data_IF_156818184166
#
_entry.id   IF_156818184166
#
_cell.length_a   1.000
_cell.length_b   1.000
_cell.length_c   1.000
_cell.angle_alpha   90.00
_cell.angle_beta   90.00
_cell.angle_gamma   90.00
#
_symmetry.space_group_name_H-M   'P 1'
#
loop_
_entity.id
_entity.type
_entity.pdbx_description
1 polymer ?
#
# COMPACT_ATOMS: atom_id res chain seq x y z
N UNK A 1 11.30 -49.60 -58.94
CA UNK A 1 12.33 -50.88 -58.29
C UNK A 1 12.28 -49.93 -56.62
N UNK A 2 12.14 -50.78 -55.41
CA UNK A 2 12.10 -49.69 -53.97
C UNK A 2 13.27 -50.05 -53.79
N UNK A 3 13.89 -48.95 -53.23
CA UNK A 3 14.93 -48.59 -52.12
C UNK A 3 14.85 -47.64 -50.95
N UNK A 4 15.03 -48.78 -49.91
CA UNK A 4 15.08 -48.66 -48.67
C UNK A 4 15.22 -47.60 -47.88
N UNK A 5 13.97 -47.78 -46.32
CA UNK A 5 13.97 -47.59 -44.86
C UNK A 5 15.06 -47.38 -44.27
N UNK A 6 15.67 -46.60 -43.75
CA UNK A 6 16.88 -46.65 -42.03
C UNK A 6 16.64 -45.61 -41.52
N UNK A 7 16.12 -45.85 -40.05
CA UNK A 7 16.58 -45.70 -38.56
C UNK A 7 17.06 -44.68 -38.00
N UNK A 8 16.28 -44.73 -37.44
CA UNK A 8 16.73 -44.24 -35.80
C UNK A 8 16.38 -44.96 -34.64
N UNK A 9 16.91 -45.89 -33.70
CA UNK A 9 16.21 -46.18 -32.57
C UNK A 9 17.37 -45.44 -32.00
N UNK A 10 17.01 -44.99 -30.52
CA UNK A 10 17.60 -44.82 -29.35
C UNK A 10 17.00 -44.51 -28.11
N UNK A 11 16.85 -45.57 -27.13
CA UNK A 11 16.31 -45.47 -25.62
C UNK A 11 17.20 -46.05 -24.73
N UNK A 12 17.80 -46.05 -23.77
CA UNK A 12 18.63 -45.86 -22.48
C UNK A 12 20.25 -45.31 -22.39
N UNK A 13 20.37 -44.70 -21.48
CA UNK A 13 19.53 -45.57 -19.85
C UNK A 13 20.03 -43.89 -18.65
N UNK A 14 19.26 -44.70 -17.63
CA UNK A 14 19.91 -43.89 -16.37
C UNK A 14 21.44 -43.54 -15.74
N UNK A 15 22.36 -42.68 -15.56
CA UNK A 15 23.31 -42.59 -15.12
C UNK A 15 23.31 -41.73 -13.68
N UNK A 16 22.99 -43.01 -12.05
CA UNK A 16 23.29 -42.24 -11.01
C UNK A 16 24.63 -42.34 -10.51
N UNK A 17 25.59 -41.35 -10.45
CA UNK A 17 26.44 -40.96 -10.05
C UNK A 17 26.77 -40.47 -8.61
N UNK A 18 26.96 -41.41 -7.49
CA UNK A 18 27.17 -41.00 -6.02
C UNK A 18 28.35 -40.50 -6.19
N UNK A 19 28.63 -39.18 -5.61
CA UNK A 19 29.74 -38.27 -5.23
C UNK A 19 29.63 -37.93 -3.63
N UNK A 20 30.18 -38.24 -2.96
CA UNK A 20 30.65 -37.80 -1.89
C UNK A 20 31.05 -36.98 -1.91
N UNK A 21 30.45 -35.64 -1.63
CA UNK A 21 31.64 -34.64 -1.36
C UNK A 21 31.65 -34.06 0.13
N UNK A 22 33.08 -33.96 0.70
CA UNK A 22 33.19 -33.34 1.57
C UNK A 22 32.86 -31.78 1.93
N UNK A 23 31.32 -31.74 2.97
CA UNK A 23 31.01 -30.41 3.07
C UNK A 23 32.29 -30.00 4.24
N UNK A 24 32.92 -28.78 3.93
CA UNK A 24 33.80 -28.18 4.77
C UNK A 24 32.36 -27.45 5.85
N UNK A 25 33.89 -27.92 7.31
CA UNK A 25 32.66 -26.91 8.37
C UNK A 25 33.04 -25.39 8.04
N UNK A 26 32.36 -25.05 7.46
CA UNK A 26 32.25 -23.61 7.20
C UNK A 26 30.32 -22.81 7.22
N UNK A 27 30.24 -21.92 7.83
CA UNK A 27 29.09 -20.62 7.69
C UNK A 27 27.93 -21.49 8.42
N UNK A 28 27.79 -21.10 10.14
CA UNK A 28 27.43 -20.40 10.81
C UNK A 28 26.30 -19.77 9.97
N UNK A 29 25.37 -19.65 9.47
CA UNK A 29 25.23 -18.55 8.55
C UNK A 29 24.07 -18.12 9.97
N UNK A 30 24.64 -16.83 10.78
CA UNK A 30 23.38 -15.95 12.03
C UNK A 30 22.15 -15.76 11.18
N UNK A 31 21.50 -16.77 11.76
CA UNK A 31 20.03 -16.14 12.19
C UNK A 31 19.37 -15.03 11.98
N UNK A 32 18.80 -14.51 10.64
CA UNK A 32 18.42 -13.00 10.50
C UNK A 32 18.21 -12.67 11.78
N UNK A 33 18.24 -11.27 12.24
CA UNK A 33 18.62 -10.53 13.63
C UNK A 33 16.85 -10.23 13.30
N UNK A 34 15.99 -11.00 14.32
CA UNK A 34 14.59 -10.09 14.28
C UNK A 34 14.74 -8.80 13.88
N UNK A 35 13.68 -8.01 13.29
CA UNK A 35 13.35 -6.89 12.89
C UNK A 35 13.19 -6.25 14.14
N UNK A 36 13.89 -5.39 14.39
CA UNK A 36 13.70 -4.59 15.41
C UNK A 36 12.17 -3.69 15.74
N UNK A 37 11.79 -4.21 16.72
CA UNK A 37 9.98 -3.54 16.73
C UNK A 37 10.19 -2.23 17.70
N UNK A 38 8.97 -1.77 17.41
CA UNK A 38 8.41 -0.42 17.48
C UNK A 38 8.32 -0.34 19.23
N UNK A 39 8.76 0.83 19.60
CA UNK A 39 8.98 0.77 20.77
C UNK A 39 7.96 2.19 21.37
N UNK A 40 7.71 2.86 20.40
CA UNK A 40 7.07 4.47 21.02
C UNK A 40 6.32 5.07 19.12
N UNK A 41 5.40 6.05 19.61
CA UNK A 41 4.84 6.38 18.61
C UNK A 41 4.87 8.21 19.02
N UNK A 42 5.63 8.85 18.47
CA UNK A 42 5.47 10.31 18.46
C UNK A 42 4.46 10.99 17.48
N UNK A 43 3.76 12.01 18.18
CA UNK A 43 2.82 12.56 17.32
C UNK A 43 3.01 14.31 17.77
N UNK A 44 3.41 14.76 16.49
CA UNK A 44 3.64 16.07 16.42
C UNK A 44 2.48 16.88 15.55
N UNK A 45 2.00 18.00 16.11
CA UNK A 45 0.86 19.34 15.17
C UNK A 45 0.86 20.07 15.70
N UNK A 46 -0.18 20.79 15.47
CA UNK A 46 -0.73 22.24 16.17
C UNK A 46 -1.71 22.16 17.07
N UNK A 47 -1.18 22.08 18.49
CA UNK A 47 -1.94 21.55 19.91
C UNK A 47 -1.16 22.25 20.72
N UNK A 48 -1.90 22.41 21.97
CA UNK A 48 -1.14 22.96 23.60
C UNK A 48 0.23 22.06 24.01
N UNK A 49 1.22 22.08 24.05
CA UNK A 49 2.09 21.09 24.12
C UNK A 49 2.91 20.43 22.69
N UNK A 50 2.52 20.33 21.58
CA UNK A 50 3.04 20.43 20.59
C UNK A 50 3.63 18.91 19.95
N UNK A 51 4.07 18.24 21.03
CA UNK A 51 4.10 16.86 20.63
C UNK A 51 3.93 15.84 21.94
N UNK A 52 3.36 14.95 21.60
CA UNK A 52 2.89 13.77 22.59
C UNK A 52 3.39 11.93 22.23
N UNK A 53 3.95 11.91 22.88
CA UNK A 53 4.99 10.43 22.63
C UNK A 53 3.93 9.44 23.59
N UNK A 54 4.15 8.62 23.01
CA UNK A 54 2.95 7.21 23.49
C UNK A 54 3.95 6.06 23.28
N UNK A 55 4.39 6.24 24.34
CA UNK A 55 5.12 4.71 25.01
C UNK A 55 4.60 3.25 25.03
N UNK A 56 4.91 2.29 24.40
CA UNK A 56 4.03 0.89 24.52
C UNK A 56 4.16 0.34 26.09
N UNK A 57 5.44 0.64 26.67
CA UNK A 57 5.47 -0.06 28.03
C UNK A 57 4.53 0.85 28.85
N UNK A 58 3.87 2.16 28.90
CA UNK A 58 3.20 2.96 29.70
C UNK A 58 1.72 2.95 29.03
N UNK A 59 1.23 2.71 28.08
CA UNK A 59 -0.07 2.85 27.07
C UNK A 59 0.14 1.73 26.17
N UNK A 60 -0.08 0.22 25.74
CA UNK A 60 0.34 -0.41 25.11
C UNK A 60 -1.06 -1.02 24.12
N UNK A 61 -2.06 -0.82 24.74
CA UNK A 61 -3.59 -0.75 23.51
C UNK A 61 -3.38 0.57 22.73
N UNK A 62 -3.26 1.84 23.19
CA UNK A 62 -3.07 3.35 22.22
C UNK A 62 -1.92 3.22 21.03
N UNK A 63 -0.92 2.46 21.63
CA UNK A 63 0.14 2.07 21.16
C UNK A 63 0.12 1.39 19.74
N UNK A 64 -0.94 -0.18 20.05
CA UNK A 64 -0.95 -0.75 19.02
C UNK A 64 -1.92 0.13 17.70
N UNK A 65 -3.22 0.66 18.41
CA UNK A 65 -4.07 1.38 17.44
C UNK A 65 -3.29 2.68 16.20
N UNK A 66 -2.03 3.37 17.01
CA UNK A 66 -1.60 4.50 16.42
C UNK A 66 -0.52 4.09 15.62
N UNK A 67 0.60 2.69 15.65
CA UNK A 67 0.86 1.93 14.88
C UNK A 67 0.11 1.15 13.97
N UNK A 68 -0.98 0.91 14.14
CA UNK A 68 -1.78 0.07 13.21
C UNK A 68 -2.23 1.26 12.08
N UNK A 69 -2.63 2.21 12.54
CA UNK A 69 -3.01 3.22 11.45
C UNK A 69 -1.82 3.97 10.17
N UNK A 70 -0.35 3.55 10.96
CA UNK A 70 0.67 4.19 9.86
C UNK A 70 1.55 3.08 9.46
N UNK A 71 1.65 2.10 10.17
CA UNK A 71 2.54 0.55 9.64
C UNK A 71 2.07 -0.12 8.65
N UNK A 72 1.07 0.10 7.77
CA UNK A 72 0.47 -0.42 6.67
C UNK A 72 1.40 0.61 5.57
N UNK A 73 1.29 1.70 5.98
CA UNK A 73 1.99 2.90 4.76
C UNK A 73 3.37 2.02 4.39
N UNK A 74 4.12 1.74 5.25
CA UNK A 74 5.28 1.37 5.33
C UNK A 74 5.37 0.54 4.24
N UNK A 75 4.77 -0.58 3.77
CA UNK A 75 4.76 -1.92 2.53
C UNK A 75 3.88 -1.34 1.08
N UNK A 76 2.63 -0.55 1.48
CA UNK A 76 1.46 -0.63 0.63
C UNK A 76 2.20 0.51 -0.61
N UNK A 77 1.79 0.50 -1.78
CA UNK A 77 2.17 1.08 -2.47
C UNK A 77 0.88 2.55 -2.64
N UNK A 78 1.12 3.74 -2.47
CA UNK A 78 0.12 4.81 -2.86
C UNK A 78 -1.10 4.48 -3.98
N UNK A 79 -2.08 4.83 -2.81
CA UNK A 79 -3.51 4.96 -3.44
C UNK A 79 -4.52 5.73 -3.70
N UNK A 80 -3.98 7.17 -3.85
CA UNK A 80 -4.63 8.80 -3.97
C UNK A 80 -3.76 9.52 -4.56
N UNK A 81 -3.92 10.50 -5.67
CA UNK A 81 -3.30 11.55 -5.72
C UNK A 81 -3.23 12.60 -4.37
N UNK A 82 -2.64 13.56 -4.50
CA UNK A 82 -2.48 14.63 -3.66
C UNK A 82 -3.68 15.26 -3.51
N UNK A 83 -4.68 15.53 -2.21
CA UNK A 83 -5.29 16.39 -2.06
C UNK A 83 -5.50 17.57 -2.51
N UNK A 84 -6.27 18.34 -2.81
CA UNK A 84 -5.99 19.89 -2.80
C UNK A 84 -5.48 20.38 -1.30
N UNK A 85 -4.49 21.49 -1.14
CA UNK A 85 -3.89 22.04 -0.05
C UNK A 85 -5.09 22.57 0.83
N UNK A 86 -6.64 23.33 0.16
CA UNK A 86 -7.44 23.76 1.11
C UNK A 86 -8.03 22.67 1.66
N UNK A 87 -8.08 21.39 1.01
CA UNK A 87 -8.96 20.35 1.72
C UNK A 87 -8.28 19.20 2.32
N UNK A 88 -6.94 19.43 3.23
CA UNK A 88 -6.36 19.07 3.97
C UNK A 88 -6.44 19.04 5.25
N UNK A 89 -7.30 20.31 6.01
CA UNK A 89 -7.60 20.76 7.19
C UNK A 89 -6.38 20.33 8.04
N UNK A 90 -5.95 19.83 9.71
CA UNK A 90 -4.87 19.95 10.03
C UNK A 90 -4.22 18.46 9.84
N UNK A 91 -3.23 18.55 10.30
CA UNK A 91 -1.62 18.42 9.58
C UNK A 91 -1.02 17.55 11.15
N UNK A 92 -0.81 16.29 11.22
CA UNK A 92 -0.08 15.75 12.19
C UNK A 92 0.70 14.93 12.01
N UNK A 93 1.94 15.05 12.71
CA UNK A 93 3.27 14.28 11.75
C UNK A 93 3.34 13.07 13.18
N UNK A 94 3.11 11.94 12.73
CA UNK A 94 3.72 10.92 13.45
C UNK A 94 4.66 10.23 13.15
N UNK A 95 5.71 9.86 13.80
CA UNK A 95 6.71 9.16 13.86
C UNK A 95 7.16 7.69 14.95
N UNK A 96 7.48 7.15 13.95
CA UNK A 96 7.46 5.43 14.58
C UNK A 96 9.14 5.61 15.26
N UNK A 97 9.28 5.30 16.51
CA UNK A 97 10.35 5.13 17.19
C UNK A 97 10.61 3.80 17.22
N UNK A 98 12.17 3.44 17.54
CA UNK A 98 12.73 2.24 17.87
C UNK A 98 14.09 2.44 18.83
N UNK A 99 14.07 2.08 20.18
CA UNK A 99 14.74 2.26 21.36
C UNK A 99 14.83 4.09 20.88
N UNK A 100 13.83 4.70 21.02
CA UNK A 100 13.74 6.02 21.36
C UNK A 100 14.42 7.08 19.79
N UNK A 101 14.99 5.51 18.56
CA UNK A 101 15.44 6.51 17.60
C UNK A 101 14.33 6.37 16.58
N UNK A 102 13.90 7.38 15.74
CA UNK A 102 13.12 8.12 14.73
C UNK A 102 13.42 6.66 13.61
N UNK A 103 12.76 6.60 13.23
CA UNK A 103 12.55 4.56 12.24
C UNK A 103 11.31 5.29 11.03
N UNK A 104 10.51 5.78 10.98
CA UNK A 104 9.40 5.89 9.83
C UNK A 104 8.43 7.27 10.65
N UNK A 105 8.41 8.30 9.51
CA UNK A 105 8.07 9.57 9.63
C UNK A 105 6.39 9.59 8.71
N UNK A 106 5.14 9.98 9.20
CA UNK A 106 4.28 10.02 8.14
C UNK A 106 3.71 11.30 8.32
N UNK A 107 2.83 11.97 7.69
CA UNK A 107 2.10 12.83 8.04
C UNK A 107 0.49 12.48 7.80
N UNK A 108 -0.31 12.51 8.86
CA UNK A 108 -1.34 12.54 8.83
C UNK A 108 -2.71 13.86 9.34
N UNK A 109 -3.98 13.76 8.11
CA UNK A 109 -4.65 14.50 7.70
C UNK A 109 -6.48 13.82 7.96
N UNK A 110 -6.66 13.92 9.51
CA UNK A 110 -7.65 13.64 9.94
C UNK A 110 -8.85 14.11 9.21
N UNK A 111 -8.67 15.63 9.44
CA UNK A 111 -10.12 16.26 9.21
C UNK A 111 -9.82 16.77 7.47
N UNK A 112 -9.29 15.82 6.37
CA UNK A 112 -9.25 15.89 5.51
C UNK A 112 -10.67 15.67 4.67
N UNK A 113 -11.11 16.80 3.68
CA UNK A 113 -12.45 16.53 2.90
C UNK A 113 -12.10 15.41 1.98
N UNK A 114 -13.68 14.88 1.89
CA UNK A 114 -13.71 13.36 0.95
C UNK A 114 -12.60 11.98 2.13
N UNK A 115 -12.91 12.48 2.97
CA UNK A 115 -12.27 11.64 4.24
C UNK A 115 -10.85 11.73 4.39
N UNK A 116 -10.37 11.22 6.02
CA UNK A 116 -9.06 11.34 6.18
C UNK A 116 -7.80 10.80 4.95
N UNK A 117 -6.94 11.28 5.49
CA UNK A 117 -5.27 11.21 4.25
C UNK A 117 -4.47 11.08 5.18
N UNK A 118 -3.39 10.37 4.62
CA UNK A 118 -1.96 9.92 4.83
C UNK A 118 -1.18 10.30 3.52
N UNK A 119 -0.12 10.97 4.48
CA UNK A 119 0.87 10.86 3.10
C UNK A 119 2.39 10.25 4.28
N UNK A 120 3.07 9.68 2.85
CA UNK A 120 4.23 9.00 2.94
C UNK A 120 5.29 9.94 2.56
N UNK A 121 6.30 10.91 3.22
CA UNK A 121 7.11 11.49 2.85
C UNK A 121 8.39 10.44 1.92
N UNK A 122 9.19 10.97 1.04
CA UNK A 122 9.89 10.27 0.37
C UNK A 122 11.60 10.19 1.24
N UNK A 123 11.49 11.10 2.08
CA UNK A 123 12.96 11.36 2.87
C UNK A 123 12.26 10.63 4.11
N UNK A 124 12.70 9.54 4.63
CA UNK A 124 12.60 8.56 5.73
C UNK A 124 13.51 8.83 6.68
N UNK A 125 13.60 8.72 8.20
CA UNK A 125 14.80 8.45 9.24
C UNK A 125 15.83 7.59 8.72
N UNK A 126 15.13 6.40 8.19
CA UNK A 126 15.74 4.73 7.49
C UNK A 126 16.16 5.24 6.64
N UNK A 127 15.85 6.14 5.57
CA UNK A 127 16.11 5.89 4.00
C UNK A 127 15.30 6.33 3.05
N UNK A 128 15.47 6.19 1.69
CA UNK A 128 14.72 6.98 0.75
C UNK A 128 13.16 5.99 0.76
N UNK A 129 12.35 6.03 0.62
CA UNK A 129 10.70 5.15 0.44
C UNK A 129 10.37 6.34 -1.05
N UNK A 130 9.40 5.57 -1.35
CA UNK A 130 8.52 6.19 -2.74
C UNK A 130 7.77 7.00 -1.97
N UNK A 131 7.49 8.51 -2.20
CA UNK A 131 6.66 9.02 -1.50
C UNK A 131 5.25 8.96 -2.22
N UNK A 132 4.14 9.27 -1.61
CA UNK A 132 2.85 9.10 -2.18
C UNK A 132 1.89 9.22 -0.90
N UNK A 133 0.47 9.67 -1.29
CA UNK A 133 -0.15 10.07 -0.87
C UNK A 133 -1.88 8.84 -0.62
N UNK A 134 -2.20 8.43 0.12
CA UNK A 134 -2.81 7.53 1.17
C UNK A 134 -4.59 8.02 1.49
N UNK A 135 -5.70 7.06 1.60
CA UNK A 135 -6.73 7.16 2.56
C UNK A 135 -6.12 6.70 3.70
N UNK A 136 -6.75 7.82 4.53
CA UNK A 136 -6.37 7.23 6.18
C UNK A 136 -7.59 6.03 6.72
N UNK A 137 -7.17 5.54 7.49
CA UNK A 137 -8.17 4.50 7.81
C UNK A 137 -9.56 5.56 8.87
N UNK A 138 -10.59 5.73 8.81
CA UNK A 138 -11.60 5.94 9.41
C UNK A 138 -11.47 6.33 11.09
N UNK A 139 -10.48 5.67 11.48
CA UNK A 139 -10.48 5.45 13.27
C UNK A 139 -9.56 6.52 13.62
N UNK A 140 -8.84 7.08 12.75
CA UNK A 140 -7.75 8.02 12.42
C UNK A 140 -7.85 9.58 13.97
N UNK A 141 -9.33 9.88 13.43
CA UNK A 141 -9.92 11.02 14.50
C UNK A 141 -9.72 10.45 15.89
N UNK A 142 -9.96 9.65 16.12
CA UNK A 142 -10.29 8.97 17.51
C UNK A 142 -9.17 8.86 17.57
N UNK A 143 -8.13 7.42 16.76
CA UNK A 143 -6.78 7.05 17.38
C UNK A 143 -6.02 8.31 18.29
N UNK A 144 -6.37 9.58 17.24
CA UNK A 144 -5.84 11.16 17.81
C UNK A 144 -5.93 11.20 18.48
N UNK A 145 -7.15 11.54 19.17
CA UNK A 145 -8.21 12.19 20.30
C UNK A 145 -7.54 11.33 21.72
N UNK A 146 -7.76 10.01 21.22
CA UNK A 146 -7.34 9.31 22.33
C UNK A 146 -5.80 9.49 23.11
N UNK A 147 -4.99 10.25 22.32
CA UNK A 147 -3.21 10.65 22.34
C UNK A 147 -3.43 11.37 23.07
N UNK A 148 -4.57 12.23 22.71
CA UNK A 148 -4.86 13.83 23.62
C UNK A 148 -4.59 14.83 23.25
N UNK A 149 -4.65 14.14 21.26
CA UNK A 149 -4.46 15.55 20.47
C UNK A 149 -6.41 16.40 20.65
N UNK A 150 -6.35 17.46 20.83
CA UNK A 150 -7.39 18.41 21.08
C UNK A 150 -8.06 18.22 19.52
N UNK A 151 -8.56 17.09 18.91
CA UNK A 151 -9.14 17.47 17.77
C UNK A 151 -10.79 17.48 18.22
N UNK A 152 -11.90 18.06 17.53
CA UNK A 152 -13.32 17.73 17.64
C UNK A 152 -13.52 16.29 17.79
N UNK A 153 -14.66 16.00 18.58
CA UNK A 153 -15.08 14.84 18.83
C UNK A 153 -16.56 14.45 17.33
N UNK A 154 -15.58 13.88 16.67
CA UNK A 154 -16.44 12.93 15.14
C UNK A 154 -16.86 11.84 15.68
N UNK A 155 -18.42 11.30 15.50
CA UNK A 155 -18.77 10.06 15.66
C UNK A 155 -17.98 9.53 14.04
N UNK A 156 -16.60 8.90 14.40
CA UNK A 156 -16.45 7.90 13.66
C UNK A 156 -17.29 6.88 13.09
N UNK A 157 -18.02 6.62 12.14
CA UNK A 157 -19.02 5.83 11.68
C UNK A 157 -18.70 4.15 11.84
N UNK A 158 -19.30 3.89 13.21
CA UNK A 158 -19.68 2.40 13.45
C UNK A 158 -20.79 2.41 14.34
N UNK A 159 -22.05 3.18 13.49
CA UNK A 159 -23.33 2.46 14.42
C UNK A 159 -24.15 3.02 12.48
N UNK A 160 -23.90 2.22 11.58
CA UNK A 160 -24.42 2.67 10.45
C UNK A 160 -25.35 0.93 9.64
N UNK A 161 -26.33 0.80 10.42
CA UNK A 161 -27.36 -0.09 9.67
C UNK A 161 -27.73 -0.12 8.84
N UNK A 162 -27.82 -0.52 7.53
CA UNK A 162 -28.20 -0.58 6.24
C UNK A 162 -29.57 0.47 6.06
N UNK A 163 -29.02 2.05 5.97
CA UNK A 163 -30.11 3.28 5.98
C UNK A 163 -29.39 4.55 6.83
N UNK A 164 -28.32 4.14 7.91
CA UNK A 164 -27.77 5.69 8.72
C UNK A 164 -27.02 6.46 8.24
N UNK A 165 -26.79 6.90 7.21
CA UNK A 165 -25.72 8.07 6.65
C UNK A 165 -26.30 8.62 8.16
N UNK A 166 -24.91 9.32 8.70
CA UNK A 166 -24.55 10.05 9.23
C UNK A 166 -23.66 11.14 8.26
N UNK A 167 -24.36 12.17 7.32
CA UNK A 167 -23.87 12.99 6.31
C UNK A 167 -23.28 13.69 7.82
N UNK A 168 -21.61 13.63 7.72
CA UNK A 168 -21.57 14.78 7.63
C UNK A 168 -21.96 16.64 6.89
N UNK A 169 -22.56 17.21 7.08
CA UNK A 169 -22.47 18.75 6.62
C UNK A 169 -21.50 18.91 6.04
N UNK A 170 -21.18 18.30 4.70
CA UNK A 170 -20.55 18.22 3.59
C UNK A 170 -20.88 19.61 3.06
N UNK A 171 -20.74 20.54 3.40
CA UNK A 171 -21.35 21.78 2.73
C UNK A 171 -21.37 21.78 1.50
N UNK A 172 -22.46 22.09 0.42
CA UNK A 172 -22.58 22.13 -0.64
C UNK A 172 -21.55 22.30 -1.43
N UNK A 173 -21.07 23.19 -1.26
CA UNK A 173 -19.82 23.68 -2.32
C UNK A 173 -18.80 22.61 -2.47
N UNK A 174 -18.50 21.44 -1.53
CA UNK A 174 -17.73 20.06 -1.41
C UNK A 174 -17.80 19.00 -2.35
N UNK A 175 -19.39 19.12 -2.73
CA UNK A 175 -20.27 18.24 -3.76
C UNK A 175 -20.25 19.29 -4.88
N UNK A 176 -19.06 19.20 -5.39
CA UNK A 176 -19.30 19.62 -6.81
C UNK A 176 -19.19 17.72 -7.57
N UNK A 177 -20.27 17.43 -7.68
CA UNK A 177 -20.37 16.13 -8.07
C UNK A 177 -20.02 16.46 -9.84
N UNK A 178 -19.54 17.63 -10.45
CA UNK A 178 -18.74 17.59 -12.29
C UNK A 178 -17.09 16.92 -11.73
N UNK A 179 -16.57 17.87 -10.79
CA UNK A 179 -15.03 17.30 -10.46
C UNK A 179 -14.90 15.95 -10.12
N UNK A 180 -15.46 15.14 -9.46
CA UNK A 180 -15.50 14.19 -8.79
C UNK A 180 -15.96 12.63 -9.64
N UNK A 181 -17.31 13.20 -10.66
CA UNK A 181 -17.48 12.39 -12.31
C UNK A 181 -16.51 12.28 -13.04
N UNK A 182 -15.59 13.42 -12.99
CA UNK A 182 -14.63 13.23 -14.60
C UNK A 182 -13.43 12.75 -13.43
N UNK A 183 -12.87 12.72 -12.91
CA UNK A 183 -11.97 11.80 -12.65
C UNK A 183 -12.48 10.17 -11.89
N UNK A 184 -13.75 9.94 -11.83
CA UNK A 184 -13.88 8.20 -11.37
C UNK A 184 -14.50 7.99 -13.13
N UNK A 185 -15.13 9.01 -14.14
CA UNK A 185 -14.99 8.55 -15.27
C UNK A 185 -13.66 8.46 -16.13
N UNK A 186 -12.43 8.98 -15.79
CA UNK A 186 -11.43 9.13 -16.21
C UNK A 186 -10.27 7.59 -15.96
N UNK A 187 -10.79 7.57 -14.54
CA UNK A 187 -10.16 6.14 -14.42
C UNK A 187 -10.91 5.05 -14.53
N UNK A 188 -12.45 4.90 -14.91
CA UNK A 188 -12.75 3.75 -15.63
C UNK A 188 -12.79 3.60 -17.13
N UNK A 189 -12.51 4.65 -17.59
CA UNK A 189 -11.91 4.87 -19.07
C UNK A 189 -10.52 4.23 -19.39
N UNK A 190 -9.51 4.54 -18.29
CA UNK A 190 -8.25 3.85 -18.29
C UNK A 190 -8.50 2.80 -18.20
N UNK A 191 -9.25 1.79 -17.50
CA UNK A 191 -9.45 0.43 -17.01
C UNK A 191 -9.74 -0.02 -17.99
N UNK A 192 -11.28 0.06 -18.88
CA UNK A 192 -11.40 -0.18 -20.36
C UNK A 192 -10.61 -0.28 -21.14
N UNK A 193 -9.74 1.04 -21.25
CA UNK A 193 -9.08 1.04 -22.65
C UNK A 193 -8.00 0.11 -22.40
N UNK A 194 -7.29 -0.03 -21.30
CA UNK A 194 -6.57 -1.16 -20.71
C UNK A 194 -7.06 -2.64 -21.49
N UNK A 195 -7.93 -3.07 -20.54
CA UNK A 195 -8.74 -4.25 -20.91
C UNK A 195 -8.57 -4.44 -22.11
N UNK A 196 -9.43 -3.48 -23.02
CA UNK A 196 -9.38 -3.59 -23.95
C UNK A 196 -8.32 -3.09 -25.53
N UNK A 197 -6.96 -2.95 -24.96
CA UNK A 197 -5.98 -2.98 -25.75
C UNK A 197 -5.21 -4.61 -25.57
N UNK A 198 -5.72 -4.92 -24.02
CA UNK A 198 -5.15 -6.28 -24.30
C UNK A 198 -5.98 -7.32 -25.15
N UNK A 199 -6.97 -7.15 -25.70
CA UNK A 199 -8.38 -8.18 -25.94
C UNK A 199 -7.95 -8.02 -27.34
N UNK A 200 -7.77 -6.57 -27.93
CA UNK A 200 -7.22 -6.17 -29.27
C UNK A 200 -6.12 -6.65 -29.90
N UNK A 201 -5.06 -6.49 -29.10
CA UNK A 201 -4.01 -7.36 -29.11
C UNK A 201 -3.98 -8.88 -29.39
N UNK A 202 -4.25 -9.32 -28.44
CA UNK A 202 -5.25 -11.24 -28.39
C UNK A 202 -5.65 -11.26 -30.30
N UNK A 203 -6.42 -10.51 -30.23
CA UNK A 203 -7.20 -10.67 -31.53
C UNK A 203 -6.18 -10.64 -32.84
N UNK A 204 -5.54 -9.44 -33.05
CA UNK A 204 -4.66 -9.27 -33.90
C UNK A 204 -3.68 -10.25 -33.88
N UNK A 205 -3.23 -11.08 -32.62
CA UNK A 205 -2.10 -11.85 -32.35
C UNK A 205 -2.99 -13.30 -33.27
N UNK A 206 -3.92 -13.72 -32.68
CA UNK A 206 -4.78 -14.91 -33.67
C UNK A 206 -4.79 -14.39 -35.32
N UNK A 207 -5.47 -13.31 -35.46
CA UNK A 207 -6.10 -12.87 -36.48
C UNK A 207 -4.61 -13.38 -37.14
N UNK A 208 -3.28 -12.79 -37.04
CA UNK A 208 -2.05 -12.89 -37.95
C UNK A 208 -1.73 -13.91 -37.81
N UNK A 209 -1.24 -14.87 -36.68
CA UNK A 209 -1.23 -16.34 -36.97
C UNK A 209 -2.05 -17.23 -38.36
N UNK A 210 -3.50 -17.08 -37.35
CA UNK A 210 -4.28 -17.41 -38.61
C UNK A 210 -4.28 -17.00 -40.45
N UNK A 211 -3.70 -15.99 -40.28
CA UNK A 211 -3.58 -15.21 -42.33
C UNK A 211 -2.06 -16.04 -42.24
N UNK A 212 -1.09 -16.27 -41.49
CA UNK A 212 0.37 -16.39 -41.88
C UNK A 212 0.18 -18.02 -42.39
N UNK A 213 -0.59 -19.33 -41.14
CA UNK A 213 -1.06 -20.34 -41.28
C UNK A 213 -1.34 -20.57 -43.16
N UNK A 214 -2.56 -19.86 -43.39
CA UNK A 214 -3.08 -19.63 -44.51
C UNK A 214 -2.89 -19.30 -46.05
N UNK A 215 -1.50 -18.77 -45.41
CA UNK A 215 -0.52 -18.32 -46.69
C UNK A 215 0.36 -19.51 -47.22
N UNK A 216 0.68 -19.90 -45.80
CA UNK A 216 1.78 -20.99 -46.14
C UNK A 216 1.07 -22.40 -46.52
N UNK A 217 -0.39 -22.78 -46.64
CA UNK A 217 -0.61 -23.58 -47.37
C UNK A 217 -1.28 -23.29 -48.86
#
# INVERSE_FOLDING_TARGET
>A
MITRLLAATGVLAAGVVLSAGLVPPGGAQAAPKAPAKPTAVQIAGKFPGGTITVQQSERPDLFKRLLSEVSWLATTAPTTSKPEAKKLGAKFTVTVLIKDKANQTYELYPDAAGGPRAYRPEKQPTGKKTAGWFYGRLTMSESLRLSGVPLKEKPDVVSGGIGGGVGEDVEASELDPVEGVSDVLADMRRLLLLNGAVLLTILLGLGGIAYLIRRRV
#
